data_IF_472980072533
#
_entry.id   IF_472980072533
#
_cell.length_a   1.000
_cell.length_b   1.000
_cell.length_c   1.000
_cell.angle_alpha   90.00
_cell.angle_beta   90.00
_cell.angle_gamma   90.00
#
_symmetry.space_group_name_H-M   'P 1'
#
loop_
_entity.id
_entity.type
_entity.pdbx_description
1 polymer ?
#
# COMPACT_ATOMS: atom_id res chain seq x y z
N UNK A 1 5.51 -0.72 -18.64
CA UNK A 1 5.76 0.40 -16.97
C UNK A 1 5.19 -0.85 -15.94
N UNK A 2 5.88 -0.44 -14.63
CA UNK A 2 5.37 -1.07 -13.11
C UNK A 2 4.02 -0.82 -12.86
N UNK A 3 3.58 0.24 -12.93
CA UNK A 3 2.44 0.79 -12.37
C UNK A 3 1.47 0.46 -13.50
N UNK A 4 1.49 -0.02 -14.77
CA UNK A 4 0.33 -0.70 -15.67
C UNK A 4 -0.07 -2.25 -14.67
N UNK A 5 0.65 -2.77 -14.22
CA UNK A 5 0.23 -3.81 -13.38
C UNK A 5 -0.49 -3.40 -11.83
N UNK A 6 0.29 -2.81 -11.38
CA UNK A 6 -0.77 -2.23 -9.94
C UNK A 6 -1.90 -1.56 -10.74
N UNK A 7 -2.20 -0.93 -11.46
CA UNK A 7 -3.51 -0.23 -11.75
C UNK A 7 -4.41 -1.70 -12.03
N UNK A 8 -3.94 -2.86 -13.28
CA UNK A 8 -4.58 -3.22 -13.80
C UNK A 8 -5.65 -4.39 -12.72
N UNK A 9 -4.42 -4.34 -12.12
CA UNK A 9 -5.83 -5.24 -10.97
C UNK A 9 -6.54 -4.67 -10.32
N UNK A 10 -6.47 -3.35 -9.74
CA UNK A 10 -7.71 -2.61 -8.88
C UNK A 10 -8.81 -2.31 -10.21
N UNK A 11 -8.27 -1.65 -11.68
CA UNK A 11 -9.25 -1.56 -12.94
C UNK A 11 -10.03 -2.49 -12.60
N UNK A 12 -9.65 -4.14 -12.80
CA UNK A 12 -10.32 -5.36 -13.17
C UNK A 12 -11.39 -5.73 -11.97
N UNK A 13 -11.15 -5.34 -10.75
CA UNK A 13 -11.92 -5.80 -9.81
C UNK A 13 -12.85 -5.37 -9.63
N UNK A 14 -14.24 -5.97 -9.34
CA UNK A 14 -15.09 -5.41 -9.05
C UNK A 14 -15.29 -4.72 -7.25
N UNK A 15 -14.85 -4.94 -6.47
CA UNK A 15 -14.37 -4.56 -5.31
C UNK A 15 -14.26 -3.14 -4.97
N UNK A 16 -13.57 -2.49 -6.40
CA UNK A 16 -12.88 -1.64 -6.56
C UNK A 16 -13.74 -0.36 -7.27
N UNK A 17 -13.85 0.84 -6.81
CA UNK A 17 -15.57 1.64 -8.19
C UNK A 17 -13.85 2.68 -9.03
N UNK A 18 -13.31 3.49 -7.62
CA UNK A 18 -12.49 4.25 -8.38
C UNK A 18 -11.37 4.05 -7.72
N UNK A 19 -10.29 5.01 -8.50
CA UNK A 19 -8.43 4.88 -8.31
C UNK A 19 -8.51 6.00 -8.74
N UNK A 20 -7.83 6.78 -7.06
CA UNK A 20 -7.30 7.70 -7.41
C UNK A 20 -5.51 7.95 -7.26
N UNK A 21 -5.12 8.79 -8.71
CA UNK A 21 -3.60 8.08 -8.96
C UNK A 21 -2.91 9.22 -8.16
N UNK A 22 -1.69 9.33 -7.37
CA UNK A 22 -1.31 10.43 -6.92
C UNK A 22 0.66 9.88 -6.61
N UNK A 23 1.11 11.07 -7.86
CA UNK A 23 2.51 11.19 -8.23
C UNK A 23 3.40 12.12 -7.62
N UNK A 24 4.88 11.97 -8.46
CA UNK A 24 5.62 13.45 -8.94
C UNK A 24 4.24 14.48 -9.43
N UNK A 25 4.58 15.59 -9.04
CA UNK A 25 4.27 16.80 -9.87
C UNK A 25 4.65 16.72 -11.41
N UNK A 26 5.56 16.58 -11.96
CA UNK A 26 6.09 16.68 -13.37
C UNK A 26 5.36 14.99 -13.88
N UNK A 27 5.52 14.22 -12.86
CA UNK A 27 4.70 12.50 -13.78
C UNK A 27 3.46 12.80 -14.16
N UNK A 28 2.19 13.72 -13.95
CA UNK A 28 1.33 14.11 -13.45
C UNK A 28 0.61 13.68 -15.16
N UNK A 29 1.81 14.70 -16.52
CA UNK A 29 0.83 14.80 -17.85
C UNK A 29 1.37 13.19 -18.09
N UNK A 30 2.85 12.48 -17.58
CA UNK A 30 3.04 11.07 -18.20
C UNK A 30 1.95 10.26 -17.76
N UNK A 31 1.43 10.59 -16.96
CA UNK A 31 0.75 9.14 -15.72
C UNK A 31 -0.31 9.19 -16.60
N UNK A 32 -1.47 10.73 -17.11
CA UNK A 32 -2.61 10.94 -17.28
C UNK A 32 -2.48 10.32 -19.20
N UNK A 33 -1.44 10.56 -19.69
CA UNK A 33 -1.50 10.13 -21.22
C UNK A 33 -0.95 8.91 -21.36
N UNK A 34 0.18 8.67 -20.96
CA UNK A 34 1.02 7.43 -21.19
C UNK A 34 0.77 6.11 -20.74
N UNK A 35 0.02 6.73 -19.46
CA UNK A 35 -0.36 5.03 -18.75
C UNK A 35 -2.19 5.08 -18.50
N UNK A 36 -2.80 6.36 -17.56
CA UNK A 36 -4.30 6.17 -17.89
C UNK A 36 -4.90 5.98 -19.34
N UNK A 37 -4.61 7.00 -20.21
CA UNK A 37 -5.15 6.88 -21.12
C UNK A 37 -4.48 6.06 -22.24
N UNK A 38 -3.60 5.74 -22.40
CA UNK A 38 -2.69 4.89 -22.92
C UNK A 38 -3.28 3.48 -23.04
N UNK A 39 -3.66 3.39 -22.06
CA UNK A 39 -4.15 1.67 -21.50
C UNK A 39 -5.55 1.95 -21.04
N UNK A 40 -6.35 2.42 -21.59
CA UNK A 40 -7.93 2.75 -20.66
C UNK A 40 -8.38 2.38 -20.14
N UNK A 41 -7.03 2.99 -18.69
CA UNK A 41 -7.97 2.85 -16.68
C UNK A 41 -9.11 3.96 -17.00
N UNK A 42 -10.47 2.99 -16.91
CA UNK A 42 -11.35 3.87 -16.83
C UNK A 42 -11.57 4.33 -15.25
N UNK A 43 -11.76 3.71 -14.00
CA UNK A 43 -11.69 3.72 -13.07
C UNK A 43 -10.78 4.90 -12.53
N UNK A 44 -9.56 5.27 -13.37
CA UNK A 44 -8.95 6.12 -12.60
C UNK A 44 -9.42 7.69 -13.10
N UNK A 45 -10.31 7.68 -11.76
CA UNK A 45 -10.85 9.30 -11.98
C UNK A 45 -10.14 10.67 -12.03
N UNK A 46 -9.04 10.51 -11.38
CA UNK A 46 -8.54 11.93 -10.70
C UNK A 46 -6.84 11.36 -10.94
N UNK A 47 -5.66 11.94 -11.63
CA UNK A 47 -4.43 12.04 -10.93
C UNK A 47 -4.17 13.73 -10.62
N UNK A 48 -3.45 13.54 -9.06
CA UNK A 48 -2.83 14.49 -8.74
C UNK A 48 -1.70 14.08 -8.16
N UNK A 49 -0.44 15.24 -7.52
CA UNK A 49 0.73 15.59 -7.23
C UNK A 49 0.40 14.95 -5.74
N UNK A 50 1.09 14.52 -5.45
CA UNK A 50 1.80 13.81 -4.07
C UNK A 50 2.53 14.96 -3.41
N UNK A 51 2.78 14.76 -1.98
CA UNK A 51 3.57 15.91 -0.88
C UNK A 51 5.42 15.39 -1.19
N UNK A 52 5.56 16.37 -0.56
CA UNK A 52 6.75 16.07 -0.09
C UNK A 52 7.00 14.45 0.31
N UNK A 53 6.44 13.81 1.31
CA UNK A 53 6.93 12.56 1.84
C UNK A 53 5.91 11.62 1.37
N UNK A 54 5.40 9.95 1.45
CA UNK A 54 4.83 8.81 1.53
C UNK A 54 3.04 9.45 2.03
N UNK A 55 3.46 9.97 3.34
CA UNK A 55 2.15 10.32 4.19
C UNK A 55 2.08 11.66 3.66
N UNK A 56 2.28 12.09 3.53
CA UNK A 56 1.97 13.52 2.53
C UNK A 56 0.93 13.27 1.38
N UNK A 57 1.55 12.49 0.56
CA UNK A 57 0.75 12.08 -0.58
C UNK A 57 0.13 11.58 -0.36
N UNK A 58 0.17 10.79 0.71
CA UNK A 58 -1.39 9.70 1.15
C UNK A 58 -2.56 10.50 1.30
N UNK A 59 -2.18 11.19 2.19
CA UNK A 59 -3.30 12.66 3.00
C UNK A 59 -3.74 13.47 1.66
N UNK A 60 -3.11 13.61 0.11
CA UNK A 60 -3.35 14.38 -0.74
C UNK A 60 -4.44 13.31 -1.33
N UNK A 61 -4.62 12.13 -1.24
CA UNK A 61 -5.05 11.28 -1.82
C UNK A 61 -6.62 11.47 -1.23
N UNK A 62 -6.76 11.19 0.06
CA UNK A 62 -7.58 11.26 1.00
C UNK A 62 -8.28 12.31 0.66
N UNK A 63 -7.94 13.49 0.57
CA UNK A 63 -8.45 14.59 0.41
C UNK A 63 -9.02 14.81 -0.87
N UNK A 64 -8.66 14.08 -1.79
CA UNK A 64 -9.38 13.88 -3.45
C UNK A 64 -10.46 12.90 -3.19
N UNK A 65 -10.88 11.90 -2.32
CA UNK A 65 -11.67 11.09 -2.25
C UNK A 65 -13.38 11.46 -1.93
N UNK A 66 -13.90 10.88 -2.13
CA UNK A 66 -15.58 11.71 -2.02
C UNK A 66 -16.39 10.57 -1.66
N UNK A 67 -17.58 10.19 -0.95
CA UNK A 67 -18.83 9.34 -0.30
C UNK A 67 -17.59 7.61 -0.96
N UNK A 68 -17.29 7.84 0.11
CA UNK A 68 -15.99 6.42 0.24
C UNK A 68 -16.37 6.24 1.38
N UNK A 69 -16.41 4.28 1.47
CA UNK A 69 -16.78 3.70 2.64
C UNK A 69 -15.06 2.90 3.68
N UNK A 70 -14.52 2.72 2.54
CA UNK A 70 -13.26 2.02 2.66
C UNK A 70 -12.45 2.71 1.69
N UNK A 71 -10.76 2.74 1.66
CA UNK A 71 -9.63 3.01 0.92
C UNK A 71 -8.37 2.00 0.98
N UNK A 72 -8.04 1.25 0.27
CA UNK A 72 -6.69 0.47 -0.31
C UNK A 72 -5.80 1.68 -0.60
N UNK A 73 -4.75 1.81 0.41
CA UNK A 73 -3.54 2.73 -0.04
C UNK A 73 -2.54 1.62 -0.10
N UNK A 74 -2.14 1.37 -1.86
CA UNK A 74 -0.93 0.74 -2.34
C UNK A 74 -0.12 1.26 -3.11
N UNK A 75 1.06 0.88 -2.81
CA UNK A 75 2.10 1.12 -3.61
C UNK A 75 2.15 0.63 -5.17
N UNK A 76 2.25 1.98 -6.11
CA UNK A 76 2.09 1.38 -7.69
C UNK A 76 3.52 0.58 -8.46
N UNK A 77 4.24 0.72 -6.95
CA UNK A 77 5.67 -0.08 -7.30
C UNK A 77 5.66 -1.14 -7.29
N UNK A 78 4.38 -2.40 -6.64
CA UNK A 78 3.95 -3.22 -6.02
C UNK A 78 3.02 -4.26 -7.04
N UNK A 79 3.65 -4.62 -8.59
CA UNK A 79 2.92 -5.20 -9.75
C UNK A 79 2.33 -6.44 -9.20
N UNK A 80 2.34 -7.23 -8.31
CA UNK A 80 1.73 -8.29 -8.08
C UNK A 80 0.84 -8.56 -7.15
N UNK A 81 0.29 -7.41 -7.11
CA UNK A 81 -1.16 -7.29 -6.10
C UNK A 81 -2.41 -8.62 -6.35
N UNK A 82 -3.04 -8.85 -6.42
CA UNK A 82 -4.37 -10.25 -6.93
C UNK A 82 -5.67 -10.00 -6.39
N UNK A 83 -6.57 -10.77 -7.21
CA UNK A 83 -7.87 -10.07 -6.72
C UNK A 83 -8.47 -10.93 -5.09
N UNK A 84 -7.46 -12.01 -5.22
CA UNK A 84 -7.71 -12.82 -3.50
C UNK A 84 -7.35 -12.04 -2.30
N UNK A 85 -6.00 -10.74 -2.69
CA UNK A 85 -5.48 -10.23 -1.61
C UNK A 85 -6.90 -8.90 -1.44
N UNK A 86 -6.86 -8.61 -2.31
CA UNK A 86 -8.12 -7.10 -2.65
C UNK A 86 -9.33 -7.79 -1.72
N UNK A 87 -9.75 -8.88 -1.75
CA UNK A 87 -11.06 -9.88 -1.09
C UNK A 87 -10.85 -10.16 0.17
N UNK A 88 -9.38 -10.63 0.83
CA UNK A 88 -9.00 -10.98 2.30
C UNK A 88 -8.89 -9.48 2.40
N UNK A 89 -8.70 -8.53 2.26
CA UNK A 89 -8.46 -7.05 2.61
C UNK A 89 -10.07 -6.17 3.30
N UNK A 90 -10.85 -6.11 1.88
CA UNK A 90 -11.87 -6.41 2.42
C UNK A 90 -12.86 -6.51 3.38
N UNK A 91 -12.43 -7.90 3.65
CA UNK A 91 -13.08 -8.93 4.68
C UNK A 91 -12.73 -8.18 5.70
N UNK A 92 -11.18 -8.70 5.67
CA UNK A 92 -10.45 -7.41 7.34
C UNK A 92 -11.01 -6.30 7.90
N UNK A 93 -10.97 -5.33 6.71
CA UNK A 93 -11.73 -3.61 7.22
C UNK A 93 -12.85 -3.43 7.47
N UNK A 94 -13.61 -4.86 6.91
CA UNK A 94 -14.98 -4.72 7.66
C UNK A 94 -15.60 -5.28 8.58
N UNK A 95 -14.38 -5.85 9.21
CA UNK A 95 -14.71 -6.38 10.51
C UNK A 95 -13.68 -5.65 11.82
N UNK A 96 -12.84 -5.05 11.63
CA UNK A 96 -11.62 -4.06 12.65
C UNK A 96 -11.97 -2.54 12.56
N UNK A 97 -12.24 -2.16 10.74
CA UNK A 97 -12.34 -0.97 10.23
C UNK A 97 -10.66 -0.99 9.94
N UNK A 98 -9.79 -1.58 10.14
CA UNK A 98 -8.20 -1.50 9.93
C UNK A 98 -7.71 -2.63 9.66
N UNK A 99 -6.98 -2.77 8.35
CA UNK A 99 -5.80 -4.20 8.04
C UNK A 99 -4.50 -3.57 7.24
N UNK A 100 -3.94 -4.45 7.81
CA UNK A 100 -2.77 -4.13 6.34
C UNK A 100 -2.47 -5.62 6.24
N UNK A 101 -1.44 -5.97 4.58
CA UNK A 101 -1.38 -7.04 4.14
C UNK A 101 0.12 -6.75 4.48
N UNK A 102 0.27 -8.20 4.53
CA UNK A 102 1.65 -8.64 4.69
C UNK A 102 1.98 -10.05 4.94
N UNK A 103 3.13 -10.43 4.90
CA UNK A 103 3.42 -12.18 4.56
C UNK A 103 4.59 -11.95 6.30
N UNK A 104 4.25 -13.59 6.92
CA UNK A 104 5.00 -13.77 7.92
C UNK A 104 6.71 -14.09 7.88
N UNK A 105 7.88 -13.05 8.58
CA UNK A 105 8.47 -13.54 8.35
C UNK A 105 9.20 -14.94 7.64
N UNK A 106 10.48 -15.21 6.91
CA UNK A 106 11.02 -16.37 6.76
C UNK A 106 12.66 -16.40 7.39
N UNK A 107 12.81 -15.38 7.91
CA UNK A 107 13.86 -14.88 8.05
C UNK A 107 13.92 -14.70 9.18
N UNK A 108 15.28 -15.19 10.12
CA UNK A 108 15.38 -14.67 11.98
C UNK A 108 15.46 -13.20 11.96
N UNK A 109 14.82 -12.14 12.52
CA UNK A 109 15.18 -10.93 12.36
C UNK A 109 15.86 -10.63 13.81
N UNK A 110 16.54 -9.94 13.96
CA UNK A 110 17.92 -9.22 15.17
C UNK A 110 16.97 -8.28 15.09
N UNK A 111 16.88 -7.33 16.80
CA UNK A 111 16.57 -5.89 16.73
C UNK A 111 18.20 -5.71 17.34
N UNK A 112 18.77 -4.41 16.80
CA UNK A 112 19.98 -4.15 17.51
C UNK A 112 20.19 -3.31 18.26
N UNK A 113 21.31 -2.83 19.31
CA UNK A 113 21.23 -2.29 20.37
C UNK A 113 21.90 -1.06 19.74
N UNK A 114 21.95 0.51 20.54
CA UNK A 114 22.74 1.62 19.97
C UNK A 114 24.20 1.50 19.62
N UNK A 115 24.70 0.22 20.18
CA UNK A 115 26.16 -0.25 19.84
C UNK A 115 26.20 -1.17 18.60
N UNK A 116 25.15 -1.42 18.28
CA UNK A 116 25.24 -2.53 16.50
C UNK A 116 25.48 -3.96 17.31
N UNK A 117 24.91 -4.38 18.83
CA UNK A 117 24.98 -5.45 18.92
C UNK A 117 23.36 -6.22 19.39
N UNK A 118 23.10 -7.72 19.32
CA UNK A 118 21.86 -8.16 19.56
C UNK A 118 21.57 -8.28 20.43
N UNK A 119 20.26 -6.90 20.45
CA UNK A 119 19.39 -6.81 21.81
C UNK A 119 18.50 -7.51 21.84
N UNK A 120 17.65 -7.42 21.00
CA UNK A 120 16.61 -8.79 21.08
C UNK A 120 16.72 -9.68 19.97
N UNK A 121 15.71 -11.08 20.12
CA UNK A 121 15.60 -11.70 18.33
C UNK A 121 14.09 -12.21 19.00
N UNK A 122 13.20 -11.49 18.39
CA UNK A 122 11.96 -11.79 18.40
C UNK A 122 11.02 -13.04 18.09
N UNK A 123 10.26 -13.51 18.43
CA UNK A 123 9.74 -15.11 18.13
C UNK A 123 9.30 -14.90 16.48
N UNK A 124 9.99 -15.74 15.66
CA UNK A 124 9.89 -15.30 14.37
C UNK A 124 8.12 -15.77 13.88
N UNK A 125 7.71 -16.43 14.43
CA UNK A 125 5.92 -16.30 13.92
C UNK A 125 4.64 -15.11 14.42
N UNK A 126 5.84 -14.32 15.07
CA UNK A 126 5.09 -13.13 15.08
C UNK A 126 5.73 -12.16 14.47
N UNK A 127 6.85 -11.65 13.74
CA UNK A 127 7.06 -11.23 12.72
C UNK A 127 6.66 -11.14 11.49
N UNK A 128 6.37 -10.47 11.23
CA UNK A 128 5.60 -10.16 9.80
C UNK A 128 5.85 -8.33 8.93
N UNK A 129 6.30 -9.09 7.82
CA UNK A 129 6.94 -8.18 6.35
C UNK A 129 5.33 -7.13 6.08
N UNK A 130 5.73 -6.12 6.25
CA UNK A 130 4.46 -5.42 5.58
C UNK A 130 4.13 -5.21 4.56
N UNK A 131 3.39 -5.02 3.38
CA UNK A 131 3.12 -4.98 2.47
C UNK A 131 2.05 -4.19 2.35
N UNK A 132 1.50 -3.57 0.94
CA UNK A 132 0.15 -2.88 0.54
C UNK A 132 -0.78 -3.95 -0.26
N UNK A 133 -1.77 -3.54 -0.47
CA UNK A 133 -2.16 -2.10 0.07
C UNK A 133 -2.47 -2.73 1.91
N UNK A 134 -2.91 -1.22 2.43
CA UNK A 134 -3.08 -0.90 3.84
C UNK A 134 -4.58 -0.12 3.40
N UNK A 135 -5.80 -1.12 4.50
CA UNK A 135 -6.90 -0.97 4.03
C UNK A 135 -7.94 -0.18 5.31
N UNK A 136 -8.58 0.95 5.19
CA UNK A 136 -9.14 1.58 6.27
C UNK A 136 -10.40 1.86 5.92
N UNK A 137 -11.10 1.74 7.32
CA UNK A 137 -12.83 3.08 6.46
C UNK A 137 -11.95 4.21 6.59
N UNK A 138 -12.64 5.06 5.66
CA UNK A 138 -12.39 6.30 4.76
C UNK A 138 -12.18 7.17 6.40
N UNK A 139 -12.97 7.22 6.97
CA UNK A 139 -13.16 8.38 8.41
C UNK A 139 -12.48 7.81 9.16
N UNK A 140 -12.19 6.79 9.83
CA UNK A 140 -11.10 6.16 10.71
C UNK A 140 -9.41 6.79 10.03
N UNK A 141 -9.20 6.50 8.98
CA UNK A 141 -8.15 7.15 8.27
C UNK A 141 -7.64 8.36 8.35
N UNK A 142 -8.64 9.12 7.87
CA UNK A 142 -8.87 10.57 7.41
C UNK A 142 -8.75 11.38 8.87
N UNK A 143 -9.39 10.82 9.57
CA UNK A 143 -9.27 11.48 10.75
C UNK A 143 -7.78 11.03 11.59
N UNK A 144 -7.51 10.11 12.00
CA UNK A 144 -5.92 9.83 12.21
C UNK A 144 -4.84 10.63 11.41
N UNK A 145 -4.73 10.89 10.07
CA UNK A 145 -4.19 11.64 9.33
C UNK A 145 -4.10 13.48 9.86
N UNK A 146 -5.22 13.86 10.10
CA UNK A 146 -5.53 15.01 10.38
C UNK A 146 -5.22 15.33 11.81
N UNK A 147 -5.46 14.50 12.63
CA UNK A 147 -4.84 14.67 13.79
C UNK A 147 -3.45 14.43 13.96
N UNK A 148 -2.38 13.21 13.15
CA UNK A 148 -0.67 13.04 13.47
C UNK A 148 -0.62 14.45 12.75
N UNK A 149 -0.61 14.98 11.56
CA UNK A 149 -0.60 16.24 11.23
C UNK A 149 0.15 17.37 11.70
N UNK A 150 -0.59 17.50 13.58
CA UNK A 150 -0.09 18.80 14.37
C UNK A 150 0.90 17.94 15.14
N UNK A 151 1.59 17.04 14.92
CA UNK A 151 2.40 16.33 16.17
C UNK A 151 3.80 16.02 15.02
N UNK A 152 5.10 15.31 15.55
CA UNK A 152 6.14 15.27 14.93
C UNK A 152 5.63 13.92 14.65
N UNK A 153 6.06 13.67 12.50
CA UNK A 153 5.69 12.38 11.90
C UNK A 153 6.80 11.74 11.33
N UNK A 154 7.85 12.66 12.09
CA UNK A 154 9.59 11.98 11.63
C UNK A 154 9.72 10.09 11.85
N UNK A 155 8.87 9.51 12.89
CA UNK A 155 8.50 8.20 13.26
C UNK A 155 7.82 7.24 11.86
N UNK A 156 6.67 8.10 11.24
CA UNK A 156 6.01 7.26 10.32
C UNK A 156 6.58 6.72 9.28
N UNK A 157 6.12 5.35 9.58
CA UNK A 157 7.12 4.67 8.34
C UNK A 157 5.66 4.41 7.47
N UNK A 158 4.32 3.79 7.76
CA UNK A 158 3.28 3.46 7.17
C UNK A 158 2.06 4.03 7.69
N UNK A 159 1.10 3.65 6.98
CA UNK A 159 -0.52 4.37 7.06
C UNK A 159 -1.14 3.61 8.64
N UNK A 160 -0.98 2.16 8.65
CA UNK A 160 -1.00 1.67 9.68
C UNK A 160 -0.75 1.92 11.12
N UNK A 161 0.70 2.63 11.47
CA UNK A 161 1.47 3.51 12.46
C UNK A 161 0.67 4.25 12.93
N UNK A 162 -0.29 5.30 11.59
CA UNK A 162 -0.79 6.27 11.94
C UNK A 162 -1.80 6.21 12.51
N UNK A 163 -2.95 5.11 12.25
CA UNK A 163 -3.82 4.68 12.89
C UNK A 163 -3.48 4.03 14.23
N UNK A 164 -2.85 3.52 14.47
CA UNK A 164 -2.27 3.03 15.32
C UNK A 164 -2.17 3.84 16.47
N UNK A 165 -1.61 4.68 16.34
CA UNK A 165 -0.79 6.29 16.68
C UNK A 165 -2.29 7.06 17.22
N UNK A 166 -3.20 7.40 16.42
CA UNK A 166 -3.95 8.29 16.85
C UNK A 166 -5.35 7.49 17.34
N UNK A 167 -5.43 6.88 16.67
CA UNK A 167 -7.26 6.32 17.04
C UNK A 167 -7.33 5.06 17.97
N UNK A 168 -6.27 4.41 19.05
CA UNK A 168 -6.71 3.16 19.53
C UNK A 168 -7.16 2.08 18.76
N UNK A 169 -7.16 1.96 17.87
CA UNK A 169 -7.58 0.73 16.82
C UNK A 169 -7.24 -0.15 16.50
N UNK A 170 -7.13 -1.52 16.80
CA UNK A 170 -6.15 -2.53 16.44
C UNK A 170 -6.31 -2.78 15.04
N UNK A 171 -5.60 -2.50 14.26
CA UNK A 171 -4.73 -3.14 12.70
C UNK A 171 -4.48 -4.48 12.99
N UNK A 172 -5.40 -4.92 11.92
CA UNK A 172 -5.90 -6.43 11.34
C UNK A 172 -4.28 -6.87 10.59
N UNK A 173 -3.60 -8.00 10.67
CA UNK A 173 -2.33 -8.61 9.97
C UNK A 173 -3.56 -9.17 8.92
N UNK A 174 -3.45 -9.09 7.39
CA UNK A 174 -4.12 -9.90 6.71
C UNK A 174 -3.01 -10.95 5.79
N UNK A 175 -3.07 -11.86 4.97
CA UNK A 175 -2.13 -12.66 4.32
C UNK A 175 -2.26 -12.41 2.88
N UNK A 176 -0.93 -11.61 2.53
CA UNK A 176 -0.51 -11.16 1.47
C UNK A 176 0.09 -12.07 0.31
N UNK A 177 0.61 -11.86 -0.12
CA UNK A 177 1.89 -13.21 -1.01
C UNK A 177 3.02 -12.68 -0.94
N UNK A 178 4.03 -13.53 -1.10
CA UNK A 178 5.64 -13.20 -1.16
C UNK A 178 5.86 -13.17 -2.48
N UNK A 179 5.07 -13.16 -3.43
CA UNK A 179 4.91 -12.62 -4.75
C UNK A 179 5.14 -10.93 -5.01
N UNK A 180 3.72 -10.22 -4.02
CA UNK A 180 3.47 -9.39 -3.51
C UNK A 180 5.15 -8.51 -3.00
N UNK A 181 5.99 -8.45 -4.09
CA UNK A 181 7.24 -7.47 -3.81
C UNK A 181 7.15 -6.23 -4.26
N UNK A 182 7.64 -5.05 -3.57
CA UNK A 182 7.81 -3.73 -3.67
C UNK A 182 9.27 -3.77 -4.81
N UNK A 183 9.24 -3.52 -5.79
CA UNK A 183 10.50 -3.02 -6.70
C UNK A 183 10.93 -1.71 -6.78
N UNK A 184 12.10 -1.87 -6.03
CA UNK A 184 12.87 -0.20 -5.66
C UNK A 184 13.72 -0.23 -5.92
N UNK A 185 15.07 -1.85 -6.83
CA UNK A 185 16.42 -1.67 -7.11
C UNK A 185 16.12 -2.15 -8.21
N UNK A 186 16.94 -2.11 -9.15
CA UNK A 186 17.39 -2.86 -10.64
C UNK A 186 17.35 -4.81 -10.46
N UNK A 187 17.57 -4.96 -9.50
CA UNK A 187 17.42 -6.62 -9.37
C UNK A 187 16.22 -7.22 -9.06
N UNK A 188 15.43 -6.29 -8.20
CA UNK A 188 13.93 -6.52 -8.31
C UNK A 188 13.19 -6.61 -9.75
N UNK A 189 13.57 -5.88 -10.60
CA UNK A 189 13.00 -6.18 -11.81
C UNK A 189 13.30 -7.25 -12.31
N UNK A 190 14.53 -8.19 -12.26
CA UNK A 190 14.74 -9.43 -12.82
C UNK A 190 13.97 -10.25 -12.06
N UNK A 191 13.72 -10.29 -10.82
CA UNK A 191 12.92 -11.21 -9.96
C UNK A 191 11.54 -10.81 -10.39
N UNK A 192 11.21 -9.82 -10.64
CA UNK A 192 9.55 -9.47 -11.10
C UNK A 192 9.59 -10.13 -12.55
N UNK A 193 10.67 -10.27 -13.53
CA UNK A 193 10.23 -10.68 -15.20
C UNK A 193 10.09 -12.27 -15.08
N UNK A 194 10.70 -13.13 -13.24
CA UNK A 194 10.73 -14.33 -13.59
C UNK A 194 9.13 -14.65 -12.58
N UNK A 195 8.55 -14.00 -11.84
CA UNK A 195 6.98 -13.65 -11.73
C UNK A 195 5.96 -13.40 -13.01
N UNK A 196 6.39 -12.91 -13.61
CA UNK A 196 5.38 -12.51 -14.71
C UNK A 196 5.33 -13.69 -15.94
N UNK A 197 6.69 -14.31 -15.72
CA UNK A 197 6.76 -15.34 -16.99
C UNK A 197 5.88 -16.82 -16.68
N UNK A 198 5.84 -16.79 -14.84
CA UNK A 198 5.48 -17.69 -14.15
C UNK A 198 3.43 -17.33 -14.78
N UNK A 199 3.07 -16.55 -13.84
CA UNK A 199 1.75 -15.61 -13.99
C UNK A 199 1.05 -15.92 -15.66
N UNK A 200 1.87 -15.76 -16.74
CA UNK A 200 1.75 -15.73 -18.33
C UNK A 200 1.54 -17.46 -18.69
N UNK A 201 2.09 -18.36 -17.79
CA UNK A 201 1.83 -19.71 -18.31
C UNK A 201 0.80 -20.47 -17.44
N UNK A 202 -0.09 -19.64 -16.85
CA UNK A 202 -1.56 -20.37 -16.14
C UNK A 202 -2.33 -19.91 -16.94
#
# INVERSE_FOLDING_TARGET
PVLYYSLRCFQDSLLIDDIILVTGNDMISYCKNEIVGRYSFTKVSIVIAGGKERYDSVYQGLLACADTDYVFIHDGARPFITEEILERGLAGVRETGACVVGMPSKDTVKLSDEDGFVGMTPERKQVWTIQTPQIFSYDLIRKAHESIRKKDMSTITDDAMVVEQESGVKVRLVEGSYHNIKITTPEDLDVAEVFLKKIKKI
#
